data_IF_826310933526
#
_entry.id   IF_826310933526
#
_cell.length_a   1.000
_cell.length_b   1.000
_cell.length_c   1.000
_cell.angle_alpha   90.00
_cell.angle_beta   90.00
_cell.angle_gamma   90.00
#
_symmetry.space_group_name_H-M   'P 1'
#
loop_
_entity.id
_entity.type
_entity.pdbx_description
1 polymer ?
#
# COMPACT_ATOMS: atom_id res chain seq x y z
N UNK A 1 -0.09 -12.12 -10.64
CA UNK A 1 -0.36 -10.14 -11.23
C UNK A 1 -1.10 -9.37 -10.00
N UNK A 2 -0.55 -8.50 -9.19
CA UNK A 2 -1.26 -7.46 -8.30
C UNK A 2 -2.71 -7.10 -8.99
N UNK A 3 -3.15 -6.86 -8.52
CA UNK A 3 -4.85 -6.53 -8.68
C UNK A 3 -4.38 -4.64 -8.24
N UNK A 4 -5.07 -3.64 -8.96
CA UNK A 4 -5.09 -2.54 -9.14
C UNK A 4 -5.16 -1.87 -7.20
N UNK A 5 -6.48 -2.71 -6.67
CA UNK A 5 -6.62 -2.73 -5.13
C UNK A 5 -5.44 -3.41 -4.77
N UNK A 6 -4.59 -3.98 -4.75
CA UNK A 6 -3.76 -4.69 -3.83
C UNK A 6 -2.14 -3.39 -4.24
N UNK A 7 -2.08 -2.93 -5.57
CA UNK A 7 -1.59 -1.77 -5.76
C UNK A 7 -1.78 -0.20 -4.63
N UNK A 8 -3.12 -0.08 -4.64
CA UNK A 8 -3.27 1.00 -4.11
C UNK A 8 -2.96 1.10 -2.61
N UNK A 9 -3.30 -0.56 -2.22
CA UNK A 9 -3.32 -0.48 -1.13
C UNK A 9 -1.78 -1.24 -0.50
N UNK A 10 -1.07 -1.13 -1.21
CA UNK A 10 0.27 -0.81 -1.25
C UNK A 10 1.19 0.30 -0.75
N UNK A 11 0.69 1.06 -1.98
CA UNK A 11 0.59 2.53 -1.60
C UNK A 11 0.14 3.21 -0.39
N UNK A 12 -1.01 3.02 0.16
CA UNK A 12 -1.23 3.24 1.44
C UNK A 12 -0.71 3.05 2.32
N UNK A 13 0.40 2.05 2.30
CA UNK A 13 1.29 1.38 3.56
C UNK A 13 2.28 2.45 3.67
N UNK A 14 2.50 2.38 2.10
CA UNK A 14 3.99 3.44 1.85
C UNK A 14 3.91 5.09 2.81
N UNK A 15 2.60 5.40 2.26
CA UNK A 15 2.13 6.78 2.82
C UNK A 15 2.18 6.97 4.06
N UNK A 16 1.59 6.29 4.65
CA UNK A 16 1.63 5.61 6.19
C UNK A 16 3.04 5.79 6.68
N UNK A 17 4.06 5.39 6.31
CA UNK A 17 5.43 5.52 6.91
C UNK A 17 6.12 6.87 6.59
N UNK A 18 5.39 8.04 5.82
CA UNK A 18 5.70 9.11 5.66
C UNK A 18 6.53 9.09 4.32
N UNK A 19 6.67 7.79 3.39
CA UNK A 19 7.07 7.89 1.83
C UNK A 19 6.74 8.40 1.01
N UNK A 20 7.14 8.91 0.37
CA UNK A 20 6.73 10.06 -0.86
C UNK A 20 6.57 8.93 -2.28
N UNK A 21 5.68 9.67 -2.95
CA UNK A 21 5.61 9.20 -4.28
C UNK A 21 6.45 10.29 -5.05
N UNK A 22 7.22 9.98 -6.48
CA UNK A 22 7.51 10.56 -7.09
C UNK A 22 6.72 10.71 -8.64
N UNK A 23 6.14 12.00 -8.94
CA UNK A 23 5.06 12.02 -10.08
C UNK A 23 5.71 12.93 -11.63
N UNK A 24 5.29 12.15 -12.48
CA UNK A 24 6.62 12.49 -13.63
C UNK A 24 6.89 13.15 -13.61
N UNK A 25 8.14 11.70 -13.25
CA UNK A 25 9.44 11.77 -13.66
C UNK A 25 10.17 13.15 -12.65
N UNK A 26 9.78 13.48 -11.61
CA UNK A 26 10.30 14.58 -10.88
C UNK A 26 9.48 15.45 -10.43
N UNK A 27 8.25 16.06 -11.36
CA UNK A 27 8.43 17.25 -11.70
C UNK A 27 6.92 17.60 -10.34
N UNK A 28 6.93 16.77 -9.28
CA UNK A 28 5.89 16.94 -8.01
C UNK A 28 5.81 15.34 -6.68
N UNK A 29 6.30 15.43 -5.56
CA UNK A 29 6.39 14.77 -4.97
C UNK A 29 4.64 14.81 -4.07
N UNK A 30 4.25 13.20 -4.50
CA UNK A 30 2.85 12.96 -3.64
C UNK A 30 2.77 12.54 -2.21
N UNK A 31 2.26 13.10 -1.40
CA UNK A 31 2.49 12.52 -0.07
C UNK A 31 1.16 12.91 0.80
N UNK A 32 -0.18 12.37 0.23
CA UNK A 32 -1.24 12.64 1.23
C UNK A 32 -1.08 13.20 2.65
N UNK A 33 -1.69 14.08 3.48
CA UNK A 33 -1.65 14.45 4.94
C UNK A 33 -2.79 13.20 5.06
N UNK A 34 -3.92 12.67 4.71
CA UNK A 34 -4.72 11.80 5.41
C UNK A 34 -4.72 10.32 4.46
N UNK A 35 -4.49 9.18 5.17
CA UNK A 35 -4.62 8.07 4.43
C UNK A 35 -5.70 7.51 5.09
N UNK A 36 -6.07 7.48 5.90
CA UNK A 36 -7.32 6.79 6.42
C UNK A 36 -8.46 7.54 7.10
N UNK A 37 -9.54 7.29 7.21
CA UNK A 37 -10.73 7.95 7.62
C UNK A 37 -11.87 6.75 7.87
N UNK A 38 -11.25 6.40 9.36
CA UNK A 38 -12.52 5.42 10.03
C UNK A 38 -11.90 4.50 8.98
N UNK A 39 -13.05 3.56 8.56
CA UNK A 39 -13.77 2.50 7.73
C UNK A 39 -13.17 2.44 6.45
N UNK A 40 -12.87 3.81 6.01
CA UNK A 40 -12.28 3.63 4.34
C UNK A 40 -11.06 4.53 4.35
N UNK A 41 -10.26 4.70 3.13
CA UNK A 41 -9.43 5.53 2.34
C UNK A 41 -10.08 6.96 2.72
N UNK A 42 -9.21 7.99 3.07
CA UNK A 42 -9.68 9.51 2.94
C UNK A 42 -9.87 9.88 1.91
N UNK A 43 -10.50 10.92 1.56
CA UNK A 43 -10.81 11.52 0.22
C UNK A 43 -9.29 11.75 -0.58
N UNK A 44 -8.75 12.17 0.12
CA UNK A 44 -7.15 12.79 -0.07
C UNK A 44 -6.22 11.50 -1.18
N UNK A 45 -6.10 10.96 -0.01
CA UNK A 45 -5.65 9.42 -0.78
C UNK A 45 -6.48 9.28 -2.06
N UNK A 46 -7.79 8.64 -1.78
CA UNK A 46 -8.41 8.51 -2.87
C UNK A 46 -8.51 9.63 -4.64
N UNK A 47 -8.02 10.65 -4.35
CA UNK A 47 -7.54 11.63 -4.89
C UNK A 47 -6.49 11.34 -5.52
N UNK A 48 -5.17 11.09 -4.96
CA UNK A 48 -4.20 11.09 -5.28
C UNK A 48 -3.98 9.80 -5.77
N UNK A 49 -4.70 8.79 -5.03
CA UNK A 49 -4.88 7.49 -6.52
C UNK A 49 -5.67 7.35 -7.90
N UNK A 50 -6.59 8.41 -7.82
CA UNK A 50 -7.27 8.54 -9.06
C UNK A 50 -5.87 9.25 -10.29
N UNK A 51 -5.65 10.23 -9.62
CA UNK A 51 -4.70 11.36 -10.02
C UNK A 51 -3.28 9.91 -10.49
N UNK A 52 -2.67 8.92 -9.95
CA UNK A 52 -2.13 8.02 -10.58
C UNK A 52 -2.71 7.31 -11.58
N UNK A 53 -3.97 6.82 -11.53
CA UNK A 53 -4.71 5.81 -11.93
C UNK A 53 -4.40 6.76 -13.63
N UNK A 54 -5.00 7.51 -13.72
CA UNK A 54 -5.51 8.76 -14.41
C UNK A 54 -4.45 8.63 -15.99
N UNK A 55 -2.79 8.27 -15.65
CA UNK A 55 -1.42 8.03 -16.47
C UNK A 55 -1.40 6.30 -16.30
N UNK A 56 -2.16 5.79 -15.86
CA UNK A 56 -1.62 4.45 -15.88
C UNK A 56 -0.19 4.29 -15.04
N UNK A 57 -0.33 5.15 -13.97
CA UNK A 57 0.84 4.80 -13.36
C UNK A 57 2.09 4.91 -14.25
N UNK A 58 1.71 5.84 -15.07
CA UNK A 58 3.26 6.22 -16.15
C UNK A 58 3.97 7.42 -15.06
N UNK A 59 5.29 7.45 -15.45
CA UNK A 59 6.29 8.36 -14.88
C UNK A 59 6.00 8.16 -13.37
N UNK A 60 5.40 7.39 -12.55
CA UNK A 60 5.37 7.63 -11.54
C UNK A 60 5.63 6.54 -10.26
N UNK A 61 6.88 7.18 -9.73
CA UNK A 61 7.79 5.56 -8.84
C UNK A 61 7.81 6.02 -7.36
N UNK A 62 7.80 5.13 -6.43
CA UNK A 62 8.59 5.27 -4.91
C UNK A 62 9.63 5.52 -5.01
N UNK A 63 9.81 6.41 -4.16
CA UNK A 63 11.41 6.93 -3.73
C UNK A 63 12.17 5.59 -2.77
N UNK A 64 13.29 4.82 -3.36
CA UNK A 64 13.69 3.66 -2.75
C UNK A 64 12.67 2.50 -3.02
N UNK A 65 12.18 2.23 -4.18
CA UNK A 65 11.21 0.83 -4.26
C UNK A 65 11.67 0.64 -5.70
N UNK A 66 12.24 -0.54 -6.22
CA UNK A 66 12.93 -0.99 -7.74
C UNK A 66 11.78 -0.57 -8.14
N UNK A 67 10.27 -1.07 -7.83
CA UNK A 67 9.44 -1.10 -8.97
C UNK A 67 8.94 0.20 -9.27
N UNK A 68 8.70 0.86 -10.95
CA UNK A 68 7.25 1.76 -10.63
C UNK A 68 6.12 1.73 -10.72
N UNK A 69 5.06 2.18 -10.82
CA UNK A 69 3.77 2.52 -10.66
C UNK A 69 3.01 1.59 -11.75
N UNK A 70 3.55 1.98 -12.46
CA UNK A 70 3.48 1.27 -14.15
C UNK A 70 3.63 -0.01 -14.37
N UNK A 71 5.06 -0.58 -13.99
CA UNK A 71 5.46 -1.93 -13.95
C UNK A 71 4.59 -2.80 -12.63
N UNK A 72 4.04 -1.85 -11.15
CA UNK A 72 3.30 -2.68 -10.53
C UNK A 72 2.00 -2.68 -10.86
N UNK A 73 0.98 -2.22 -11.81
CA UNK A 73 -0.33 -2.32 -12.44
C UNK A 73 -0.13 -3.85 -13.92
N UNK A 74 1.06 -4.01 -14.18
CA UNK A 74 1.73 -5.59 -15.20
C UNK A 74 1.08 -6.48 -14.02
N UNK A 75 1.16 -7.76 -15.10
CA UNK A 75 1.30 -9.11 -15.09
C UNK A 75 3.00 -9.25 -14.25
N UNK A 76 4.01 -8.46 -14.39
CA UNK A 76 4.95 -8.71 -14.18
C UNK A 76 5.09 -8.86 -12.47
N UNK A 77 4.09 -8.09 -11.84
CA UNK A 77 4.25 -8.18 -10.30
C UNK A 77 3.17 -8.76 -9.22
N UNK A 78 3.89 -8.99 -8.62
CA UNK A 78 2.67 -9.64 -7.15
C UNK A 78 3.00 -8.68 -5.80
N UNK A 79 1.97 -8.60 -5.14
CA UNK A 79 2.32 -7.44 -4.10
C UNK A 79 1.83 -9.03 -2.99
N UNK A 80 3.15 -9.56 -2.18
CA UNK A 80 2.83 -10.52 -1.22
C UNK A 80 3.47 -9.57 0.50
N UNK A 81 3.15 -10.68 1.46
CA UNK A 81 3.41 -10.21 2.44
C UNK A 81 5.14 -10.47 3.06
N UNK A 82 5.77 -9.36 4.07
CA UNK A 82 7.04 -9.50 4.07
C UNK A 82 7.16 -10.60 5.53
N UNK A 83 7.60 -11.71 5.48
CA UNK A 83 7.86 -12.90 6.52
C UNK A 83 8.41 -12.15 7.47
N UNK A 84 8.98 -11.08 8.14
CA UNK A 84 9.67 -10.01 8.97
C UNK A 84 8.62 -9.53 9.81
N UNK A 85 7.84 -8.29 8.91
CA UNK A 85 6.91 -7.67 9.48
C UNK A 85 5.43 -7.27 9.35
N UNK A 86 4.70 -8.27 8.49
CA UNK A 86 3.69 -8.94 7.47
C UNK A 86 3.33 -7.43 6.69
N UNK A 87 4.38 -6.34 6.51
CA UNK A 87 3.82 -5.28 5.37
C UNK A 87 4.41 -5.88 3.71
N UNK A 88 3.42 -5.36 2.90
CA UNK A 88 3.22 -5.60 1.67
C UNK A 88 4.27 -4.98 1.08
N UNK A 89 5.17 -6.14 0.19
CA UNK A 89 6.17 -6.10 -0.76
C UNK A 89 6.01 -6.28 -1.99
N UNK A 90 6.14 -5.63 -2.93
CA UNK A 90 6.44 -5.94 -4.14
C UNK A 90 7.42 -6.93 -4.72
N UNK A 91 7.04 -7.73 -5.26
CA UNK A 91 7.51 -9.18 -5.40
C UNK A 91 7.03 -9.33 -7.29
N UNK A 92 8.53 -9.72 -7.73
CA UNK A 92 8.62 -9.89 -9.61
C UNK A 92 8.30 -11.49 -9.74
N UNK A 93 7.22 -11.66 -10.67
CA UNK A 93 6.58 -13.36 -10.84
C UNK A 93 8.10 -13.91 -11.46
N UNK A 94 8.84 -13.47 -12.30
CA UNK A 94 9.83 -13.74 -12.85
C UNK A 94 11.31 -13.28 -12.88
N UNK A 95 12.75 -13.74 -11.98
CA UNK A 95 13.58 -12.85 -12.31
C UNK A 95 14.32 -13.17 -10.78
N UNK A 96 15.40 -11.80 -10.67
CA UNK A 96 15.80 -11.80 -9.17
C UNK A 96 14.71 -10.75 -8.10
N UNK A 97 14.32 -11.52 -6.99
CA UNK A 97 13.69 -10.53 -6.51
C UNK A 97 14.40 -9.51 -5.57
N UNK A 98 13.48 -8.38 -5.08
CA UNK A 98 13.90 -7.40 -4.36
C UNK A 98 13.96 -7.54 -3.12
N UNK A 99 15.45 -7.42 -2.81
CA UNK A 99 15.41 -8.19 -1.16
C UNK A 99 14.64 -7.46 -0.23
N UNK A 100 14.12 -6.00 -0.64
CA UNK A 100 13.96 -4.68 0.43
C UNK A 100 12.46 -4.80 0.81
N UNK A 101 11.99 -4.86 1.98
CA UNK A 101 10.86 -4.15 2.40
C UNK A 101 11.18 -2.95 2.21
N UNK A 102 9.37 -2.63 2.33
CA UNK A 102 9.33 -0.74 2.73
C UNK A 102 10.15 -0.69 3.90
N UNK A 103 10.09 -1.42 4.62
CA UNK A 103 10.63 -0.64 6.11
C UNK A 103 12.02 -0.47 6.35
N UNK A 104 12.64 -1.69 5.09
CA UNK A 104 14.61 -1.99 5.23
C UNK A 104 15.12 -0.72 5.29
N UNK A 105 15.06 0.35 5.45
CA UNK A 105 15.30 2.02 5.68
C UNK A 105 15.29 2.91 6.55
N UNK A 106 14.00 2.23 7.48
CA UNK A 106 13.23 2.87 8.82
C UNK A 106 14.20 2.58 9.76
N UNK A 107 15.41 3.17 10.27
CA UNK A 107 16.32 2.70 11.92
C UNK A 107 15.54 2.17 13.07
N UNK A 108 14.06 2.68 13.09
CA UNK A 108 13.46 1.98 14.19
C UNK A 108 12.02 0.84 13.84
N UNK A 109 12.64 0.22 12.70
CA UNK A 109 11.54 -0.67 12.33
C UNK A 109 11.92 -2.10 12.60
N UNK A 110 10.97 -3.41 12.90
CA UNK A 110 9.64 -2.77 13.19
C UNK A 110 9.64 -2.08 14.43
N UNK A 111 8.22 -1.05 14.62
CA UNK A 111 8.07 -0.38 15.93
C UNK A 111 7.08 -1.01 16.37
N UNK A 112 7.12 -1.77 17.63
CA UNK A 112 6.03 -2.44 18.34
C UNK A 112 5.28 -1.30 19.20
N UNK A 113 6.08 0.02 19.24
CA UNK A 113 5.47 0.98 20.17
C UNK A 113 4.27 2.13 19.54
N UNK A 114 4.27 2.18 18.06
CA UNK A 114 3.24 2.51 17.37
C UNK A 114 2.44 1.68 16.72
N UNK A 115 1.16 1.89 16.09
CA UNK A 115 0.49 0.91 15.35
C UNK A 115 0.79 0.84 14.20
N UNK A 116 0.97 -0.68 13.19
CA UNK A 116 1.39 -0.67 12.30
C UNK A 116 0.63 0.11 10.85
N UNK A 117 1.58 -0.03 10.07
CA UNK A 117 1.02 0.89 8.95
C UNK A 117 -0.34 -0.64 8.01
N UNK A 118 -1.68 -0.28 7.76
CA UNK A 118 -3.25 -0.88 7.94
C UNK A 118 -3.73 -0.34 6.71
N UNK A 119 -4.30 -1.30 5.99
CA UNK A 119 -5.45 -1.20 5.53
C UNK A 119 -7.15 -0.82 6.19
N UNK A 120 -7.62 0.29 5.71
CA UNK A 120 -9.01 0.77 6.52
C UNK A 120 -9.53 -0.78 7.13
N UNK A 121 -10.00 -0.56 8.12
CA UNK A 121 -10.71 -1.77 9.02
C UNK A 121 -12.19 -1.38 9.45
N UNK A 122 -13.01 -2.25 8.62
CA UNK A 122 -14.50 -2.02 9.09
C UNK A 122 -14.79 -3.50 9.95
N UNK A 123 -14.79 -3.39 11.12
CA UNK A 123 -15.18 -3.77 12.31
C UNK A 123 -16.87 -4.09 12.20
N UNK A 124 -17.59 -3.36 11.22
CA UNK A 124 -19.07 -3.56 11.73
C UNK A 124 -19.45 -4.73 10.96
N UNK A 125 -18.76 -5.19 9.40
CA UNK A 125 -18.62 -6.29 8.96
C UNK A 125 -18.64 -7.70 10.01
N UNK A 126 -17.35 -7.32 10.07
CA UNK A 126 -17.12 -8.51 11.28
C UNK A 126 -18.12 -8.77 12.70
N UNK A 127 -18.04 -8.04 13.45
CA UNK A 127 -19.08 -7.67 14.17
C UNK A 127 -20.31 -8.31 14.04
N UNK A 128 -20.82 -7.80 13.02
CA UNK A 128 -22.26 -8.75 12.31
C UNK A 128 -22.25 -9.75 12.05
N UNK A 129 -20.74 -10.37 11.29
CA UNK A 129 -20.72 -11.77 11.10
C UNK A 129 -20.67 -12.66 12.57
N UNK A 130 -20.03 -12.40 13.75
CA UNK A 130 -19.77 -12.70 14.86
C UNK A 130 -21.35 -12.87 15.72
N UNK A 131 -22.34 -11.87 15.28
CA UNK A 131 -23.56 -11.67 15.86
C UNK A 131 -24.28 -12.85 15.26
N UNK A 132 -24.36 -12.86 14.00
CA UNK A 132 -24.78 -13.87 13.11
C UNK A 132 -24.63 -15.41 13.33
N UNK A 133 -23.65 -15.43 13.64
CA UNK A 133 -23.11 -17.06 14.23
C UNK A 133 -23.39 -17.42 15.35
N UNK A 134 -23.66 -16.16 16.38
CA UNK A 134 -24.41 -16.62 17.70
C UNK A 134 -25.83 -16.68 17.98
N UNK A 135 -26.11 -15.59 16.93
CA UNK A 135 -27.77 -15.84 16.66
C UNK A 135 -28.00 -17.18 15.95
N UNK A 136 -27.36 -17.93 15.59
CA UNK A 136 -27.59 -19.01 14.99
C UNK A 136 -27.45 -20.34 15.24
N UNK A 137 -26.89 -19.94 16.95
CA UNK A 137 -26.76 -21.55 18.16
C UNK A 137 -27.72 -21.49 18.90
#
# INVERSE_FOLDING_TARGET
MASATEVKNYLAHWFQLGKKLVWRNGEAELLPSKILQGDRFASEFEECWQKIMSVNGQDCYLLGAEATIEELLTPAWTIDHCARCTMPIAMVETGIQPLDCACSDLENWPNTELPTPHSPINSQTKLTSISDRLKTK
#
